data_IF_519344046017
#
_entry.id   IF_519344046017
#
_cell.length_a   1.000
_cell.length_b   1.000
_cell.length_c   1.000
_cell.angle_alpha   90.00
_cell.angle_beta   90.00
_cell.angle_gamma   90.00
#
_symmetry.space_group_name_H-M   'P 1'
#
loop_
_entity.id
_entity.type
_entity.pdbx_description
1 polymer ?
#
# COMPACT_ATOMS: atom_id res chain seq x y z
N UNK A 1 -2.62 7.93 12.59
CA UNK A 1 -2.11 9.63 13.04
C UNK A 1 -0.82 10.22 12.89
N UNK A 2 -0.16 10.90 12.27
CA UNK A 2 1.27 11.19 12.58
C UNK A 2 1.10 12.36 13.38
N UNK A 3 2.29 11.97 14.81
CA UNK A 3 2.52 13.33 15.25
C UNK A 3 2.79 14.53 15.18
N UNK A 4 2.13 15.19 15.52
CA UNK A 4 2.21 16.55 15.54
C UNK A 4 3.69 16.86 15.41
N UNK A 5 4.82 16.49 16.24
CA UNK A 5 6.08 16.81 16.77
C UNK A 5 7.03 16.52 15.36
N UNK A 6 6.76 16.03 13.84
CA UNK A 6 7.43 16.27 13.32
C UNK A 6 7.18 17.32 12.30
N UNK A 7 6.11 17.78 12.41
CA UNK A 7 6.18 18.75 12.09
C UNK A 7 7.34 20.68 12.00
N UNK A 8 6.83 20.39 13.73
CA UNK A 8 7.99 21.50 14.02
C UNK A 8 9.72 21.15 13.96
N UNK A 9 9.79 19.97 13.55
CA UNK A 9 11.49 19.71 13.35
C UNK A 9 11.65 19.56 11.69
N UNK A 10 10.84 19.26 11.24
CA UNK A 10 11.08 19.45 9.56
C UNK A 10 11.18 20.91 9.19
N UNK A 11 10.82 21.89 9.87
CA UNK A 11 10.55 23.37 9.34
C UNK A 11 11.47 24.32 10.58
N UNK A 12 12.92 24.03 10.95
CA UNK A 12 13.57 24.96 11.35
C UNK A 12 14.09 26.29 10.90
N UNK A 13 13.78 27.43 11.93
CA UNK A 13 13.83 28.64 11.01
C UNK A 13 12.88 29.28 9.46
N UNK A 14 12.25 28.45 9.53
CA UNK A 14 11.28 28.66 8.08
C UNK A 14 11.89 28.32 6.28
N UNK A 15 13.14 27.07 6.54
CA UNK A 15 13.03 26.56 5.49
C UNK A 15 12.94 25.06 5.79
N UNK A 16 12.66 24.46 4.37
CA UNK A 16 12.22 23.23 4.33
C UNK A 16 13.62 22.41 4.42
N UNK A 17 13.66 21.43 5.47
CA UNK A 17 15.05 20.92 5.57
C UNK A 17 14.66 19.65 4.80
N UNK A 18 15.85 18.57 4.26
CA UNK A 18 16.12 17.74 3.56
C UNK A 18 14.68 16.89 4.23
N UNK A 19 15.06 16.46 5.68
CA UNK A 19 13.98 15.41 6.94
C UNK A 19 12.53 16.29 6.73
N UNK A 20 11.99 16.58 5.98
CA UNK A 20 11.07 16.67 4.96
C UNK A 20 9.92 15.61 4.00
N UNK A 21 10.95 15.82 3.29
CA UNK A 21 11.17 14.00 2.41
C UNK A 21 10.07 13.05 2.99
N UNK A 22 10.65 12.45 3.75
CA UNK A 22 10.45 11.62 4.18
C UNK A 22 8.83 11.46 4.71
N UNK A 23 8.38 12.31 5.29
CA UNK A 23 7.34 13.03 6.08
C UNK A 23 6.35 13.32 5.47
N UNK A 24 6.84 13.81 4.10
CA UNK A 24 5.54 14.03 3.34
C UNK A 24 5.29 12.93 2.11
N UNK A 25 6.28 12.06 1.85
CA UNK A 25 6.41 10.82 1.46
C UNK A 25 5.67 9.76 2.23
N UNK A 26 5.79 9.58 3.24
CA UNK A 26 4.57 8.59 4.22
C UNK A 26 3.01 9.27 4.13
N UNK A 27 3.47 10.51 4.11
CA UNK A 27 1.51 11.16 4.62
C UNK A 27 1.12 10.55 3.01
N UNK A 28 1.71 10.49 2.07
CA UNK A 28 1.46 10.44 0.85
C UNK A 28 0.86 8.88 0.42
N UNK A 29 1.78 7.81 1.16
CA UNK A 29 1.69 6.38 0.77
C UNK A 29 0.81 6.06 1.99
N UNK A 30 0.65 6.99 2.86
CA UNK A 30 -0.34 6.38 4.12
C UNK A 30 -1.94 6.21 3.13
N UNK A 31 -2.41 7.64 2.74
CA UNK A 31 -3.15 8.06 1.82
C UNK A 31 -3.28 6.60 0.58
N UNK A 32 -2.80 6.69 -0.15
CA UNK A 32 -2.58 6.16 -1.06
C UNK A 32 -3.02 4.60 -0.51
N UNK A 33 -2.21 3.59 0.37
CA UNK A 33 -2.52 2.53 1.07
C UNK A 33 -3.93 2.50 1.09
N UNK A 34 -4.46 3.48 2.17
CA UNK A 34 -5.91 3.20 2.61
C UNK A 34 -6.70 3.02 0.87
N UNK A 35 -6.52 4.01 0.42
CA UNK A 35 -7.44 4.25 -0.63
C UNK A 35 -7.35 2.67 -1.72
N UNK A 36 -6.33 2.17 -2.14
CA UNK A 36 -5.32 1.21 -2.54
C UNK A 36 -6.52 0.11 -2.16
N UNK A 37 -6.46 -0.04 -0.34
CA UNK A 37 -6.94 -1.41 0.03
C UNK A 37 -8.60 -1.43 -0.10
N UNK A 38 -9.39 -0.28 -0.17
CA UNK A 38 -10.61 0.18 -0.36
C UNK A 38 -11.00 -0.50 -2.18
N UNK A 39 -10.23 0.16 -2.94
CA UNK A 39 -9.82 -0.37 -4.62
C UNK A 39 -9.81 -1.85 -4.85
N UNK A 40 -8.92 -2.45 -4.00
CA UNK A 40 -8.67 -4.10 -3.92
C UNK A 40 -9.81 -4.77 -3.63
N UNK A 41 -10.67 -4.56 -2.62
CA UNK A 41 -12.13 -4.63 -2.65
C UNK A 41 -12.84 -4.39 -3.22
N UNK A 42 -12.47 -3.95 -3.71
CA UNK A 42 -14.04 -3.79 -4.79
C UNK A 42 -13.52 -4.61 -5.90
N UNK A 43 -12.28 -4.58 -6.30
CA UNK A 43 -12.27 -5.49 -7.68
C UNK A 43 -11.70 -6.74 -7.46
N UNK A 44 -12.12 -7.43 -6.10
CA UNK A 44 -12.24 -8.58 -6.05
C UNK A 44 -13.58 -8.84 -5.90
N UNK A 45 -14.54 -8.48 -5.73
CA UNK A 45 -16.17 -8.03 -5.15
C UNK A 45 -16.40 -8.43 -6.95
N UNK A 46 -15.87 -7.54 -7.98
CA UNK A 46 -16.50 -7.32 -9.31
C UNK A 46 -15.71 -7.82 -9.60
N UNK A 47 -14.72 -8.64 -9.61
CA UNK A 47 -13.75 -9.74 -10.16
C UNK A 47 -15.13 -11.13 -10.37
N UNK A 48 -15.05 -11.40 -8.76
CA UNK A 48 -16.03 -12.74 -8.34
C UNK A 48 -17.43 -12.65 -9.22
N UNK A 49 -18.09 -11.38 -9.44
CA UNK A 49 -19.47 -11.07 -9.67
C UNK A 49 -19.50 -11.39 -11.81
N UNK A 50 -18.00 -10.87 -11.98
CA UNK A 50 -18.07 -11.50 -13.67
C UNK A 50 -17.88 -12.59 -14.02
N UNK A 51 -16.79 -13.40 -12.34
CA UNK A 51 -16.39 -14.58 -12.82
C UNK A 51 -18.19 -15.53 -13.01
N UNK A 52 -18.88 -15.21 -12.38
CA UNK A 52 -19.59 -16.19 -11.91
C UNK A 52 -21.33 -15.57 -13.12
N UNK A 53 -21.45 -14.28 -13.18
CA UNK A 53 -22.08 -14.13 -14.49
C UNK A 53 -21.57 -14.94 -16.09
N UNK A 54 -20.20 -14.81 -16.00
CA UNK A 54 -19.79 -15.79 -17.47
C UNK A 54 -20.19 -16.88 -18.19
N UNK A 55 -21.17 -17.39 -17.49
CA UNK A 55 -21.91 -18.57 -17.95
C UNK A 55 -21.07 -19.31 -19.38
N UNK A 56 -19.94 -19.82 -18.94
CA UNK A 56 -18.96 -20.70 -19.24
C UNK A 56 -18.30 -20.27 -20.90
N UNK A 57 -18.62 -18.83 -20.93
CA UNK A 57 -18.07 -18.52 -22.19
C UNK A 57 -16.36 -18.05 -21.71
N UNK A 58 -15.34 -19.05 -22.00
CA UNK A 58 -14.03 -18.66 -21.94
C UNK A 58 -12.99 -17.24 -22.00
N UNK A 59 -13.33 -16.36 -22.69
CA UNK A 59 -12.80 -15.19 -22.74
C UNK A 59 -13.10 -14.68 -21.44
N UNK A 60 -14.66 -14.89 -21.05
CA UNK A 60 -15.05 -13.82 -19.45
C UNK A 60 -13.98 -14.24 -18.55
N UNK A 61 -14.40 -15.69 -18.83
CA UNK A 61 -13.70 -16.44 -17.29
C UNK A 61 -12.06 -15.85 -17.59
N UNK A 62 -11.58 -16.02 -18.37
CA UNK A 62 -9.94 -15.65 -18.60
C UNK A 62 -9.53 -14.65 -18.53
N UNK A 63 -10.88 -13.55 -18.32
CA UNK A 63 -10.68 -12.37 -18.07
C UNK A 63 -10.93 -11.40 -16.41
N UNK A 64 -12.00 -12.78 -16.11
CA UNK A 64 -12.10 -12.38 -14.66
C UNK A 64 -10.98 -12.71 -13.77
N UNK A 65 -10.12 -14.23 -14.20
CA UNK A 65 -9.25 -14.64 -13.62
C UNK A 65 -7.91 -14.07 -13.64
N UNK A 66 -7.91 -13.39 -14.98
CA UNK A 66 -6.30 -12.43 -14.59
C UNK A 66 -6.85 -10.99 -13.93
N UNK A 67 -7.79 -10.30 -13.69
CA UNK A 67 -8.20 -9.54 -12.92
C UNK A 67 -8.69 -9.38 -11.44
N UNK A 68 -8.59 -11.10 -11.05
CA UNK A 68 -8.09 -11.56 -9.58
C UNK A 68 -7.06 -11.84 -9.51
N UNK A 69 -6.13 -12.06 -10.07
CA UNK A 69 -4.82 -12.97 -9.52
C UNK A 69 -4.20 -10.81 -10.08
N UNK A 70 -4.33 -9.98 -10.39
CA UNK A 70 -3.75 -8.95 -10.58
C UNK A 70 -4.32 -8.42 -9.10
N UNK A 71 -5.29 -7.98 -8.77
CA UNK A 71 -5.98 -8.05 -7.22
C UNK A 71 -5.14 -8.78 -6.33
N UNK A 72 -4.80 -10.28 -6.25
CA UNK A 72 -4.42 -10.70 -5.42
C UNK A 72 -2.81 -10.47 -5.32
N UNK A 73 -2.11 -10.58 -6.34
CA UNK A 73 -0.45 -9.76 -6.15
C UNK A 73 -0.50 -8.30 -5.52
N UNK A 74 -1.46 -7.41 -5.73
CA UNK A 74 -1.51 -6.14 -5.61
C UNK A 74 -1.66 -6.11 -3.92
N UNK A 75 -2.55 -6.91 -3.40
CA UNK A 75 -2.54 -7.41 -2.05
C UNK A 75 -1.78 -7.59 -1.51
N UNK A 76 -1.16 -8.97 -2.00
CA UNK A 76 0.36 -9.65 -1.43
C UNK A 76 1.66 -9.09 -1.68
N UNK A 77 1.62 -7.99 -2.66
CA UNK A 77 2.71 -7.14 -2.68
C UNK A 77 2.50 -6.30 -1.27
N UNK A 78 2.03 -5.13 -1.05
CA UNK A 78 1.20 -4.84 0.04
C UNK A 78 1.71 -4.98 0.93
N UNK A 79 1.34 -6.32 1.42
CA UNK A 79 2.23 -7.27 2.48
C UNK A 79 3.17 -7.34 2.58
N UNK A 80 3.48 -7.88 1.73
CA UNK A 80 4.86 -8.51 1.42
C UNK A 80 6.29 -6.90 1.29
N UNK A 81 5.61 -6.35 1.16
CA UNK A 81 6.25 -4.61 1.66
C UNK A 81 6.74 -4.64 2.80
N UNK A 82 5.65 -4.60 3.77
CA UNK A 82 5.73 -5.11 5.21
C UNK A 82 6.35 -5.63 5.98
N UNK A 83 6.74 -7.11 5.49
CA UNK A 83 7.45 -8.26 5.98
C UNK A 83 9.11 -8.12 5.51
N UNK A 84 9.17 -7.15 4.23
CA UNK A 84 10.63 -6.83 3.73
C UNK A 84 11.07 -5.69 4.21
N UNK A 85 10.39 -4.99 5.07
CA UNK A 85 11.00 -3.72 5.94
C UNK A 85 10.93 -4.08 7.36
N UNK A 86 10.56 -5.15 7.78
CA UNK A 86 10.72 -5.63 9.06
C UNK A 86 12.28 -6.74 8.64
N UNK A 87 12.27 -7.47 7.82
CA UNK A 87 13.11 -8.30 7.47
C UNK A 87 14.55 -7.46 7.58
N UNK A 88 14.65 -6.39 6.95
CA UNK A 88 15.57 -5.15 6.76
C UNK A 88 15.74 -4.68 8.55
N UNK A 89 14.92 -4.39 8.70
CA UNK A 89 14.94 -3.40 10.26
C UNK A 89 15.66 -4.40 11.60
N UNK A 90 15.24 -5.73 11.37
CA UNK A 90 15.95 -6.75 12.15
C UNK A 90 17.14 -6.92 11.72
N UNK A 91 17.83 -6.97 10.43
CA UNK A 91 19.13 -7.58 10.07
C UNK A 91 19.94 -6.52 9.98
N UNK A 92 19.76 -4.82 9.88
CA UNK A 92 20.37 -3.34 10.50
C UNK A 92 20.33 -3.39 11.64
N UNK A 93 19.23 -3.65 12.31
CA UNK A 93 20.05 -3.33 14.00
C UNK A 93 18.94 -2.02 14.28
N UNK A 94 18.70 -1.20 13.09
CA UNK A 94 18.04 0.06 12.94
C UNK A 94 16.53 0.25 13.71
N UNK A 95 16.16 -0.33 14.71
CA UNK A 95 14.45 -0.42 15.63
C UNK A 95 13.69 0.67 15.09
N UNK A 96 14.60 1.92 15.06
CA UNK A 96 14.35 2.99 14.62
C UNK A 96 13.40 3.58 12.92
N UNK A 97 13.05 2.54 12.13
CA UNK A 97 12.67 2.31 10.71
C UNK A 97 11.20 1.74 11.08
N UNK A 98 10.72 1.03 12.24
CA UNK A 98 9.74 0.37 12.60
C UNK A 98 8.34 1.59 12.51
N UNK A 99 7.61 1.43 11.65
CA UNK A 99 5.94 1.98 11.66
C UNK A 99 5.49 0.99 13.11
N UNK A 100 5.63 2.45 14.25
CA UNK A 100 4.63 1.73 15.56
C UNK A 100 3.28 1.48 15.31
#
# INVERSE_FOLDING_TARGET
MIPVSDLGNCVQKGVATLACIPIVLQNIINVLVVVAGIIAVFLIIFSGYRFVMSEGDPEKIATARKTLTYAIFGFVFILLSFVLLNAIAKFTGVEQLAPK
#
